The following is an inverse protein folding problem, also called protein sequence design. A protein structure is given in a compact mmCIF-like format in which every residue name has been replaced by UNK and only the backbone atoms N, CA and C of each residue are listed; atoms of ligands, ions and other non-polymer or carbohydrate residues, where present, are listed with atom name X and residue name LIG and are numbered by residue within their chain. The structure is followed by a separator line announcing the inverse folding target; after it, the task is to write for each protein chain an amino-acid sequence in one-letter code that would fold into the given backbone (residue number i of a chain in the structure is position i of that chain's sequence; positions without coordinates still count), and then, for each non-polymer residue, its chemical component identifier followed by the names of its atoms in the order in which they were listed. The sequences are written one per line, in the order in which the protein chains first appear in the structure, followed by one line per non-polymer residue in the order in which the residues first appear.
data_IF_021913849073
#
_entry.id   IF_021913849073
#
_cell.length_a   1.000
_cell.length_b   1.000
_cell.length_c   1.000
_cell.angle_alpha   90.00
_cell.angle_beta   90.00
_cell.angle_gamma   90.00
#
_symmetry.space_group_name_H-M   'P 1'
#
loop_
_entity.id
_entity.type
_entity.pdbx_description
1 polymer ?
#
# COMPACT_ATOMS: atom_id res chain seq x y z
N UNK A 1 -19.62 -70.74 -47.07
CA UNK A 1 -20.45 -70.27 -45.87
C UNK A 1 -19.52 -69.37 -44.80
N UNK A 2 -19.79 -67.94 -44.75
CA UNK A 2 -19.63 -67.21 -43.91
C UNK A 2 -19.29 -65.72 -44.23
N UNK A 3 -19.74 -64.73 -44.24
CA UNK A 3 -19.85 -63.62 -44.96
C UNK A 3 -19.99 -63.00 -43.09
N UNK A 4 -18.54 -62.26 -43.37
CA UNK A 4 -18.49 -61.17 -42.23
C UNK A 4 -18.50 -59.57 -42.45
N UNK A 5 -19.67 -58.85 -41.94
CA UNK A 5 -19.81 -57.90 -42.16
C UNK A 5 -19.34 -56.90 -41.01
N UNK A 6 -18.31 -56.09 -41.70
CA UNK A 6 -17.25 -55.36 -40.66
C UNK A 6 -18.01 -54.03 -40.79
N UNK A 7 -19.20 -53.01 -39.62
CA UNK A 7 -19.40 -52.09 -39.30
C UNK A 7 -18.11 -50.96 -39.54
N UNK A 8 -17.81 -50.08 -40.23
CA UNK A 8 -17.38 -48.86 -39.87
C UNK A 8 -17.60 -47.75 -39.71
N UNK A 9 -17.87 -47.42 -38.23
CA UNK A 9 -18.66 -46.41 -37.52
C UNK A 9 -17.87 -45.08 -37.66
N UNK A 10 -17.69 -43.90 -38.47
CA UNK A 10 -17.34 -42.68 -38.31
C UNK A 10 -17.43 -42.00 -36.81
N UNK A 11 -17.45 -42.00 -36.27
CA UNK A 11 -17.21 -40.95 -34.94
C UNK A 11 -17.03 -39.42 -35.63
N UNK A 12 -17.76 -38.32 -36.09
CA UNK A 12 -17.63 -37.30 -35.67
C UNK A 12 -17.31 -36.61 -34.15
N UNK A 13 -16.21 -36.21 -34.28
CA UNK A 13 -15.41 -35.16 -33.19
C UNK A 13 -15.76 -33.73 -33.80
N UNK A 14 -16.93 -33.21 -33.04
CA UNK A 14 -17.61 -31.74 -32.83
C UNK A 14 -16.45 -31.14 -32.21
N UNK A 15 -15.24 -30.73 -32.24
CA UNK A 15 -14.35 -30.23 -31.38
C UNK A 15 -15.23 -28.64 -31.16
N UNK A 16 -15.37 -27.95 -30.05
CA UNK A 16 -16.32 -27.40 -29.65
C UNK A 16 -14.84 -25.80 -29.25
N UNK A 17 -14.69 -25.70 -30.28
CA UNK A 17 -13.58 -24.29 -29.85
C UNK A 17 -14.33 -22.99 -28.74
N UNK A 18 -13.80 -23.84 -27.25
CA UNK A 18 -13.88 -22.85 -26.32
C UNK A 18 -13.53 -21.80 -26.51
N UNK A 19 -13.56 -20.67 -26.75
CA UNK A 19 -12.54 -19.38 -27.03
C UNK A 19 -13.27 -18.82 -25.24
N UNK A 20 -12.20 -19.33 -24.25
CA UNK A 20 -11.75 -18.42 -23.22
C UNK A 20 -11.99 -17.30 -23.36
N UNK A 21 -12.90 -16.50 -22.77
CA UNK A 21 -11.95 -15.02 -22.28
C UNK A 21 -10.89 -14.76 -21.94
N UNK A 22 -10.10 -14.34 -22.68
CA UNK A 22 -9.05 -13.65 -21.78
C UNK A 22 -9.48 -12.87 -20.69
N UNK A 23 -9.07 -13.33 -20.17
CA UNK A 23 -9.61 -12.75 -18.49
C UNK A 23 -8.27 -11.88 -19.14
N UNK A 24 -9.10 -9.77 -18.63
CA UNK A 24 -8.31 -8.82 -18.73
C UNK A 24 -7.38 -8.72 -18.01
N UNK A 25 -6.58 -9.12 -17.90
CA UNK A 25 -5.49 -8.92 -16.17
C UNK A 25 -5.79 -7.67 -15.47
N UNK A 26 -6.58 -7.88 -14.57
CA UNK A 26 -6.47 -6.09 -13.92
C UNK A 26 -5.30 -5.42 -13.56
N UNK A 27 -5.42 -4.25 -14.40
CA UNK A 27 -4.52 -3.34 -14.09
C UNK A 27 -4.07 -2.98 -13.57
N UNK A 28 -2.59 -3.49 -13.13
CA UNK A 28 -2.12 -3.25 -11.86
C UNK A 28 -1.75 -2.21 -11.36
N UNK A 29 -1.86 -1.55 -10.08
CA UNK A 29 -2.00 0.15 -9.79
C UNK A 29 -0.57 -0.27 -9.58
N UNK A 30 -0.54 1.67 -10.16
CA UNK A 30 0.46 2.47 -9.91
C UNK A 30 1.11 2.59 -8.85
N UNK A 31 1.89 1.11 -7.79
CA UNK A 31 2.35 1.35 -6.57
C UNK A 31 2.57 2.76 -6.04
N UNK A 32 3.69 3.50 -7.35
CA UNK A 32 4.21 4.89 -6.62
C UNK A 32 2.98 5.43 -6.58
N UNK A 33 1.84 5.99 -7.44
CA UNK A 33 1.05 7.01 -7.51
C UNK A 33 0.37 6.39 -5.92
N UNK A 34 -0.09 5.15 -5.36
CA UNK A 34 -0.74 4.84 -4.11
C UNK A 34 0.82 5.52 -2.96
N UNK A 35 1.64 5.48 -3.23
CA UNK A 35 2.62 5.76 -2.33
C UNK A 35 2.57 7.68 -2.05
N UNK A 36 2.35 7.98 -3.36
CA UNK A 36 2.37 9.57 -3.11
C UNK A 36 1.50 10.42 -2.56
N UNK A 37 0.44 9.48 -2.68
CA UNK A 37 -1.17 10.09 -2.71
C UNK A 37 -1.18 10.03 -0.55
N UNK A 38 -1.08 8.60 -0.37
CA UNK A 38 -0.67 8.51 1.02
C UNK A 38 0.30 9.45 2.00
N UNK A 39 1.47 10.09 1.15
CA UNK A 39 2.79 10.34 1.92
C UNK A 39 1.85 12.30 1.54
N UNK A 40 1.39 12.58 0.68
CA UNK A 40 0.14 13.63 0.97
C UNK A 40 -0.89 13.86 1.73
N UNK A 41 -1.47 12.64 1.98
CA UNK A 41 -2.76 12.42 3.15
C UNK A 41 -1.69 13.25 4.16
N UNK A 42 -0.87 12.37 4.74
CA UNK A 42 0.27 12.50 5.80
C UNK A 42 0.75 13.97 6.13
N UNK A 43 1.41 14.36 4.95
CA UNK A 43 1.30 15.71 4.66
C UNK A 43 0.61 16.94 5.16
N UNK A 44 -0.74 16.52 4.58
CA UNK A 44 -1.91 17.55 4.45
C UNK A 44 -2.37 17.50 6.19
N UNK A 45 -2.44 16.38 6.82
CA UNK A 45 -2.47 16.10 8.64
C UNK A 45 -1.29 16.82 8.98
N UNK A 46 -0.31 17.33 8.55
CA UNK A 46 0.87 17.58 9.44
C UNK A 46 0.56 19.29 9.56
N UNK A 47 0.31 19.80 8.08
CA UNK A 47 -0.03 20.85 7.97
C UNK A 47 -1.54 21.64 8.56
N UNK A 48 -2.26 20.49 8.88
CA UNK A 48 -3.21 21.11 9.91
C UNK A 48 -2.66 21.17 11.16
N UNK A 49 -2.39 20.15 11.73
CA UNK A 49 -1.92 19.91 12.71
C UNK A 49 -0.81 20.83 13.66
N UNK A 50 -0.05 21.84 12.99
CA UNK A 50 0.86 22.91 12.63
C UNK A 50 0.07 23.73 12.82
N UNK A 51 -1.14 24.30 12.51
CA UNK A 51 -1.86 25.16 12.28
C UNK A 51 -1.87 26.37 10.51
N UNK A 52 -0.92 25.31 9.93
CA UNK A 52 -0.72 25.91 8.90
C UNK A 52 -1.72 26.12 7.22
N UNK A 53 -3.03 25.57 8.28
CA UNK A 53 -4.15 24.84 6.73
C UNK A 53 -5.21 24.96 7.84
N UNK A 54 -7.18 25.01 7.67
CA UNK A 54 -7.71 24.58 8.21
C UNK A 54 -8.37 23.02 8.22
N UNK A 55 -9.02 22.82 9.29
CA UNK A 55 -9.08 21.38 9.10
C UNK A 55 -10.46 21.05 7.57
N UNK A 56 -10.96 22.12 7.16
CA UNK A 56 -11.93 21.71 5.95
C UNK A 56 -11.02 21.86 4.66
N UNK A 57 -9.96 22.63 4.80
CA UNK A 57 -8.94 22.35 3.87
C UNK A 57 -8.61 21.23 3.45
N UNK A 58 -7.74 20.94 4.59
CA UNK A 58 -7.17 19.51 4.98
C UNK A 58 -8.27 18.36 4.43
N UNK A 59 -9.20 18.32 5.17
CA UNK A 59 -10.52 17.47 4.70
C UNK A 59 -10.52 17.46 3.22
N UNK A 60 -10.74 18.40 2.43
CA UNK A 60 -11.32 18.34 1.28
C UNK A 60 -9.46 18.48 -0.14
N UNK A 61 -8.88 18.54 0.00
CA UNK A 61 -7.81 18.25 -0.31
C UNK A 61 -7.28 16.54 -0.44
N UNK A 62 -7.53 16.43 0.83
CA UNK A 62 -7.13 15.01 1.34
C UNK A 62 -8.25 13.60 0.36
N UNK A 63 -9.77 14.69 0.21
CA UNK A 63 -10.74 13.92 -0.42
C UNK A 63 -10.27 13.88 -2.13
N UNK A 64 -9.97 15.05 -2.31
CA UNK A 64 -9.56 15.31 -3.79
C UNK A 64 -8.69 14.60 -4.17
N UNK A 65 -7.04 14.03 -3.71
CA UNK A 65 -6.08 13.12 -3.75
C UNK A 65 -6.70 11.64 -3.62
N UNK A 66 -7.65 11.03 -2.63
CA UNK A 66 -7.88 9.67 -2.39
C UNK A 66 -9.23 9.39 -3.76
N UNK A 67 -9.69 10.46 -4.55
CA UNK A 67 -10.74 10.40 -5.39
C UNK A 67 -9.69 10.21 -7.01
N UNK A 68 -8.45 11.30 -6.70
CA UNK A 68 -8.23 10.96 -8.11
C UNK A 68 -7.50 9.56 -8.04
N UNK A 69 -7.12 9.12 -6.80
CA UNK A 69 -6.37 7.61 -7.20
C UNK A 69 -7.16 6.58 -6.50
N UNK A 70 -8.64 6.47 -6.69
CA UNK A 70 -9.21 5.82 -5.63
C UNK A 70 -9.05 4.06 -6.09
N UNK A 71 -8.80 4.19 -7.51
CA UNK A 71 -8.61 2.96 -8.37
C UNK A 71 -7.58 2.22 -7.94
N UNK A 72 -6.51 2.90 -7.80
CA UNK A 72 -4.77 2.57 -7.69
C UNK A 72 -5.15 1.66 -6.15
N UNK A 73 -5.85 2.95 -4.90
CA UNK A 73 -6.19 2.39 -3.92
C UNK A 73 -6.68 1.55 -3.41
N UNK A 74 -7.99 1.28 -3.90
CA UNK A 74 -8.83 0.07 -3.97
C UNK A 74 -8.02 -1.60 -4.78
N UNK A 75 -6.99 -1.31 -5.87
CA UNK A 75 -6.57 -2.34 -6.15
C UNK A 75 -5.48 -2.39 -5.60
N UNK A 76 -4.46 -1.71 -4.97
CA UNK A 76 -3.25 -2.08 -3.51
C UNK A 76 -4.14 -3.01 -2.37
N UNK A 77 -5.11 -2.45 -1.87
CA UNK A 77 -6.00 -3.07 -0.72
C UNK A 77 -6.37 -4.30 -1.10
N UNK A 78 -6.31 -4.41 -2.65
CA UNK A 78 -7.71 -5.83 -2.63
C UNK A 78 -6.32 -6.99 -2.96
N UNK A 79 -5.41 -6.50 -3.01
CA UNK A 79 -3.86 -7.30 -2.42
C UNK A 79 -3.62 -7.88 -1.01
N UNK A 80 -4.44 -6.97 0.12
CA UNK A 80 -4.17 -7.52 1.53
C UNK A 80 -4.87 -8.90 1.61
N UNK A 81 -4.17 -10.09 1.82
CA UNK A 81 -4.23 -11.04 2.11
C UNK A 81 -4.98 -11.47 3.20
N UNK A 82 -5.72 -10.30 4.25
CA UNK A 82 -6.61 -10.09 5.21
C UNK A 82 -7.79 -9.63 4.88
N UNK A 83 -8.81 -10.45 4.52
CA UNK A 83 -9.99 -9.95 4.09
C UNK A 83 -10.53 -8.39 5.15
N UNK A 84 -10.18 -8.95 6.08
CA UNK A 84 -10.61 -7.99 7.71
C UNK A 84 -9.96 -6.48 7.01
N UNK A 85 -8.81 -6.69 7.25
CA UNK A 85 -8.03 -5.30 6.98
C UNK A 85 -8.16 -4.76 5.33
N UNK A 86 -8.61 -5.54 4.55
CA UNK A 86 -8.92 -5.27 3.09
C UNK A 86 -10.40 -4.36 3.38
N UNK A 87 -11.04 -5.00 3.56
CA UNK A 87 -12.77 -4.48 3.75
C UNK A 87 -12.57 -3.53 4.60
N UNK A 88 -12.07 -3.38 6.00
CA UNK A 88 -12.31 -2.22 6.39
C UNK A 88 -11.50 -1.11 6.14
N UNK A 89 -10.19 -1.03 5.17
CA UNK A 89 -9.82 -0.10 4.67
C UNK A 89 -10.81 0.54 3.53
N UNK A 90 -10.97 -0.11 2.18
CA UNK A 90 -11.85 0.09 1.24
C UNK A 90 -13.46 0.88 1.59
N UNK A 91 -14.06 0.04 2.96
CA UNK A 91 -14.78 1.15 3.43
C UNK A 91 -14.73 2.48 4.28
N UNK A 92 -13.07 2.39 4.82
CA UNK A 92 -12.86 3.88 5.39
C UNK A 92 -12.57 4.94 3.97
N UNK A 93 -11.92 4.37 2.97
CA UNK A 93 -11.82 5.49 1.87
C UNK A 93 -13.21 5.66 1.31
N UNK A 94 -13.88 4.57 1.30
CA UNK A 94 -15.20 4.82 0.67
C UNK A 94 -15.84 6.41 1.39
N UNK A 95 -15.99 5.87 2.46
CA UNK A 95 -17.46 6.81 3.83
C UNK A 95 -16.37 8.47 3.42
N UNK A 96 -14.75 7.93 4.00
CA UNK A 96 -14.11 9.75 3.92
C UNK A 96 -14.24 10.47 2.91
N UNK A 97 -14.77 9.92 1.82
CA UNK A 97 -15.28 11.18 0.83
C UNK A 97 -16.49 11.92 0.86
N UNK A 98 -17.24 11.55 1.79
CA UNK A 98 -18.93 11.45 2.80
C UNK A 98 -18.95 12.43 3.64
N UNK A 99 -17.49 12.40 4.19
CA UNK A 99 -17.37 12.77 5.38
C UNK A 99 -17.78 14.34 6.18
N UNK A 100 -17.99 15.68 5.46
CA UNK A 100 -18.76 16.42 5.37
C UNK A 100 -20.41 16.60 5.79
N UNK A 101 -20.67 15.50 5.02
CA UNK A 101 -22.10 15.16 5.24
C UNK A 101 -22.47 14.30 6.34
N UNK A 102 -21.58 13.69 7.14
CA UNK A 102 -21.90 12.88 7.63
C UNK A 102 -22.94 13.80 9.27
N UNK A 103 -23.83 13.30 9.63
CA UNK A 103 -24.69 13.40 11.19
C UNK A 103 -23.27 13.32 12.53
N UNK A 104 -23.37 14.11 13.73
CA UNK A 104 -22.25 13.79 14.43
C UNK A 104 -22.15 12.84 14.94
N UNK A 105 -23.35 11.72 14.64
CA UNK A 105 -22.91 10.33 15.50
C UNK A 105 -22.45 9.73 14.51
N UNK A 106 -22.51 9.89 13.01
CA UNK A 106 -22.28 8.94 12.14
C UNK A 106 -20.83 9.06 12.47
N UNK A 107 -19.86 10.58 12.21
CA UNK A 107 -18.88 10.88 12.45
C UNK A 107 -17.76 10.67 13.55
N UNK A 108 -18.42 10.19 14.48
CA UNK A 108 -17.86 9.64 15.31
C UNK A 108 -17.74 8.18 15.13
N UNK A 109 -18.66 7.26 14.44
CA UNK A 109 -18.90 6.29 14.61
C UNK A 109 -17.67 5.84 13.28
N UNK A 110 -17.43 6.58 12.22
CA UNK A 110 -16.89 6.63 11.20
C UNK A 110 -15.31 6.64 11.88
N UNK A 111 -14.97 7.84 12.90
CA UNK A 111 -13.57 7.81 12.95
C UNK A 111 -13.10 6.55 13.91
N UNK A 112 -14.11 6.09 14.91
CA UNK A 112 -13.70 4.97 15.62
C UNK A 112 -13.72 3.54 14.53
N UNK A 113 -14.56 3.04 13.82
CA UNK A 113 -14.04 2.56 13.13
C UNK A 113 -12.91 2.45 12.27
N UNK A 114 -12.31 3.75 11.48
CA UNK A 114 -11.30 4.15 11.18
C UNK A 114 -10.17 3.42 12.08
N UNK A 115 -10.31 4.05 13.10
CA UNK A 115 -9.39 3.41 14.18
C UNK A 115 -9.05 2.08 14.56
N UNK A 116 -9.84 1.43 14.85
CA UNK A 116 -10.05 0.20 14.82
C UNK A 116 -9.53 -0.52 13.59
N UNK A 117 -9.50 -0.58 12.45
CA UNK A 117 -9.24 -0.69 10.86
C UNK A 117 -7.58 -0.33 10.83
N UNK A 118 -7.12 0.52 11.52
CA UNK A 118 -5.76 1.16 11.72
C UNK A 118 -4.96 -0.15 13.11
N UNK A 119 -5.86 -0.22 13.75
CA UNK A 119 -5.44 -0.98 15.25
C UNK A 119 -5.38 -2.47 14.91
N UNK A 120 -6.19 -3.13 14.06
CA UNK A 120 -6.03 -4.36 13.62
C UNK A 120 -5.15 -4.78 12.94
N UNK A 121 -4.94 -3.62 11.62
CA UNK A 121 -3.50 -3.78 10.54
C UNK A 121 -2.53 -3.70 11.62
N UNK A 122 -2.58 -3.02 12.06
CA UNK A 122 -1.05 -3.12 13.06
C UNK A 122 -0.74 -4.38 14.01
N UNK A 123 -2.31 -4.62 14.79
CA UNK A 123 -1.74 -5.82 15.40
C UNK A 123 -1.08 -7.01 14.30
N UNK A 124 -1.86 -7.49 13.17
CA UNK A 124 -1.60 -8.50 12.24
C UNK A 124 -0.19 -8.10 11.60
N UNK A 125 0.31 -7.21 11.48
CA UNK A 125 1.96 -6.93 11.10
C UNK A 125 2.56 -7.49 11.91
N UNK A 126 2.79 -7.75 13.41
CA UNK A 126 3.46 -8.39 14.06
C UNK A 126 3.17 -9.97 13.93
N UNK A 127 1.80 -10.32 13.52
CA UNK A 127 1.19 -11.82 12.97
C UNK A 127 1.85 -12.56 11.74
N UNK A 128 2.09 -11.57 10.81
CA UNK A 128 2.25 -11.63 9.43
C UNK A 128 4.43 -12.09 9.25
N UNK A 129 4.64 -12.74 8.82
CA UNK A 129 5.54 -13.61 8.47
C UNK A 129 6.14 -12.92 6.80
N UNK A 130 5.56 -12.75 5.96
CA UNK A 130 5.53 -12.98 4.65
C UNK A 130 5.64 -11.50 4.42
N UNK A 131 6.90 -10.82 3.62
CA UNK A 131 6.82 -9.40 3.12
C UNK A 131 5.70 -8.82 2.44
N UNK A 132 5.62 -9.74 1.30
CA UNK A 132 4.45 -9.03 0.51
C UNK A 132 3.05 -8.81 1.13
N UNK A 133 2.96 -9.85 2.28
CA UNK A 133 1.59 -9.30 3.07
C UNK A 133 1.86 -8.41 3.53
N UNK A 134 3.04 -8.21 4.36
CA UNK A 134 3.15 -6.92 5.59
C UNK A 134 3.55 -6.02 4.65
N UNK A 135 3.73 -5.35 3.64
CA UNK A 135 3.21 -4.96 2.30
C UNK A 135 2.55 -3.96 2.42
N UNK A 136 1.18 -5.05 2.16
CA UNK A 136 -0.15 -4.90 1.57
C UNK A 136 -0.85 -4.48 2.92
N UNK A 137 -0.43 -4.98 4.06
CA UNK A 137 -0.95 -4.54 5.32
C UNK A 137 -0.65 -3.12 5.50
N UNK A 138 0.85 -3.23 5.39
CA UNK A 138 1.36 -1.41 5.44
C UNK A 138 0.86 -0.56 5.06
N UNK A 139 0.45 -0.74 3.77
CA UNK A 139 -0.55 0.08 2.51
C UNK A 139 -1.81 0.39 3.01
N UNK A 140 -2.25 -0.46 3.46
CA UNK A 140 -4.03 -0.58 4.08
C UNK A 140 -3.82 0.58 5.05
N UNK A 141 -3.14 0.13 6.26
CA UNK A 141 -2.44 0.99 7.67
C UNK A 141 -2.39 2.44 6.92
N UNK A 142 -1.66 3.00 6.53
CA UNK A 142 -0.88 3.88 6.31
C UNK A 142 -1.97 4.76 5.41
N UNK A 143 -2.72 4.31 4.77
CA UNK A 143 -3.75 5.00 3.86
C UNK A 143 -4.95 5.01 4.39
N UNK A 144 -5.21 4.45 5.79
CA UNK A 144 -6.53 5.07 6.68
C UNK A 144 -5.84 5.82 7.81
N UNK A 145 -4.76 5.49 7.90
CA UNK A 145 -3.92 6.42 9.02
C UNK A 145 -4.08 7.91 8.78
N UNK A 146 -4.34 8.53 8.38
CA UNK A 146 -4.31 10.00 8.00
C UNK A 146 -5.59 10.35 7.85
N UNK A 147 -6.59 9.23 7.75
CA UNK A 147 -8.50 9.40 7.33
C UNK A 147 -8.71 9.35 8.63
N UNK A 148 -8.15 8.32 9.56
CA UNK A 148 -8.87 8.22 11.23
C UNK A 148 -8.37 9.08 11.50
N UNK A 149 -7.01 9.59 11.47
CA UNK A 149 -6.55 11.22 12.45
C UNK A 149 -7.38 12.13 12.32
N UNK A 150 -8.27 12.47 11.20
CA UNK A 150 -8.67 13.61 10.51
C UNK A 150 -10.11 13.42 11.05
N UNK A 151 -10.61 12.04 10.95
CA UNK A 151 -12.06 12.02 11.28
C UNK A 151 -12.11 12.06 12.67
N UNK A 152 -11.10 11.55 13.69
CA UNK A 152 -11.22 11.65 15.08
C UNK A 152 -11.10 13.10 15.30
N UNK A 153 -9.88 14.00 14.79
CA UNK A 153 -9.96 15.71 15.08
C UNK A 153 -11.96 16.51 14.71
N UNK A 154 -12.06 15.81 13.20
CA UNK A 154 -13.56 16.45 12.86
C UNK A 154 -14.38 15.93 14.08
N UNK A 155 -14.15 14.51 14.73
CA UNK A 155 -15.05 14.23 15.48
C UNK A 155 -15.35 15.22 16.91
N UNK A 156 -14.10 15.90 17.34
CA UNK A 156 -13.59 15.87 18.78
C UNK A 156 -13.40 15.06 19.69
N UNK A 157 -12.22 14.32 18.90
CA UNK A 157 -11.79 13.13 19.85
C UNK A 157 -10.37 13.17 19.58
N UNK A 158 -10.01 13.23 20.65
CA UNK A 158 -7.94 13.19 20.72
C UNK A 158 -7.33 11.86 20.09
N UNK A 159 -6.35 12.44 19.22
CA UNK A 159 -5.66 11.58 18.45
C UNK A 159 -4.17 11.13 18.93
N UNK A 160 -3.41 11.45 20.13
CA UNK A 160 -2.15 10.89 20.54
C UNK A 160 -2.05 9.35 20.60
N UNK A 161 -2.75 8.47 21.17
CA UNK A 161 -2.75 6.77 20.66
C UNK A 161 -2.99 6.67 19.77
N UNK A 162 -3.95 7.53 18.82
CA UNK A 162 -4.07 6.50 17.54
C UNK A 162 -2.34 6.82 16.98
N UNK A 163 -2.26 8.04 16.98
CA UNK A 163 -0.55 8.41 16.85
C UNK A 163 0.57 7.43 17.39
N UNK A 164 0.18 6.97 18.20
CA UNK A 164 1.41 6.19 18.78
C UNK A 164 1.38 5.03 18.21
N UNK A 165 -0.19 4.15 17.70
CA UNK A 165 -0.32 2.62 16.84
C UNK A 165 0.55 2.75 15.48
N UNK A 166 0.18 4.07 15.15
CA UNK A 166 0.34 4.20 13.62
C UNK A 166 2.16 4.22 13.64
N UNK A 167 2.71 4.72 14.38
CA UNK A 167 4.01 5.12 14.57
C UNK A 167 4.89 3.79 15.31
N UNK A 168 4.35 2.59 16.04
CA UNK A 168 4.80 1.42 16.04
C UNK A 168 4.39 0.46 14.74
N UNK A 169 3.49 0.77 13.83
CA UNK A 169 3.50 -0.10 12.81
C UNK A 169 3.84 0.44 11.95
N UNK A 170 4.77 1.73 11.82
CA UNK A 170 5.63 2.11 10.95
C UNK A 170 7.15 1.75 11.32
N UNK A 171 7.36 1.74 12.44
CA UNK A 171 8.66 1.16 12.86
C UNK A 171 8.70 -0.63 12.42
N UNK A 172 7.73 -1.15 12.45
CA UNK A 172 7.78 -2.35 11.98
C UNK A 172 7.84 -2.75 10.65
N UNK A 173 7.22 -1.73 9.71
CA UNK A 173 7.27 -2.15 8.70
C UNK A 173 8.92 -1.70 7.75
N UNK A 174 9.80 -0.49 8.34
CA UNK A 174 10.33 0.25 7.82
C UNK A 174 11.72 -1.09 8.36
N UNK A 175 11.12 -2.05 9.45
CA UNK A 175 12.76 -2.64 9.90
C UNK A 175 11.98 -4.60 9.13
N UNK A 176 10.63 -4.35 9.04
CA UNK A 176 10.59 -5.47 8.31
C UNK A 176 10.74 -5.61 6.92
N UNK A 177 10.64 -4.78 6.16
CA UNK A 177 10.31 -4.36 4.57
C UNK A 177 12.06 -3.98 4.12
N UNK A 178 13.44 -3.98 4.93
CA UNK A 178 14.20 -3.74 4.65
C UNK A 178 14.90 -4.46 3.57
N UNK A 179 15.40 -3.99 2.18
CA UNK A 179 15.88 -4.60 1.87
C UNK A 179 16.91 -5.65 1.47
N UNK A 180 17.62 -6.63 0.74
CA UNK A 180 19.08 -6.82 1.09
C UNK A 180 19.83 -6.14 0.08
N UNK A 181 21.16 -6.33 0.59
CA UNK A 181 22.07 -4.55 -0.10
C UNK A 181 23.53 -5.64 0.33
N UNK A 182 23.88 -5.48 -1.08
CA UNK A 182 25.19 -6.02 -1.24
C UNK A 182 26.29 -4.99 -1.79
N UNK A 183 27.83 -4.86 -1.47
CA UNK A 183 28.39 -4.11 -1.74
C UNK A 183 29.22 -4.43 -3.05
N UNK A 184 29.01 -3.77 -4.03
CA UNK A 184 29.58 -4.18 -5.41
C UNK A 184 30.60 -3.17 -5.84
N UNK A 185 31.79 -3.60 -6.13
CA UNK A 185 33.08 -3.12 -6.76
C UNK A 185 32.55 -2.68 -8.07
N UNK A 186 32.37 -2.11 -8.58
CA UNK A 186 32.25 -1.52 -9.73
C UNK A 186 34.08 -1.06 -10.17
N UNK A 187 34.71 -1.99 -11.00
CA UNK A 187 35.65 -1.49 -11.64
C UNK A 187 35.24 -0.69 -12.99
N UNK A 188 35.76 0.66 -12.64
CA UNK A 188 35.97 1.80 -13.44
C UNK A 188 36.74 1.04 -15.11
N UNK A 189 35.38 0.17 -16.02
CA UNK A 189 36.25 -0.46 -16.61
C UNK A 189 37.43 -0.45 -17.90
N UNK A 190 38.15 0.50 -17.04
CA UNK A 190 39.33 1.02 -18.03
C UNK A 190 40.78 0.65 -16.95
N UNK A 191 41.86 -0.01 -17.42
CA UNK A 191 43.05 0.08 -16.54
C UNK A 191 43.56 0.96 -16.06
N UNK A 192 43.35 1.36 -14.71
CA UNK A 192 43.78 2.79 -13.87
C UNK A 192 42.30 3.77 -13.51
N UNK A 193 42.00 3.45 -13.97
CA UNK A 193 40.59 3.91 -13.28
C UNK A 193 40.44 3.58 -12.05
N UNK A 194 39.63 5.02 -11.18
CA UNK A 194 39.71 4.76 -9.54
C UNK A 194 38.37 3.71 -9.48
N UNK A 195 38.75 2.69 -8.88
CA UNK A 195 37.81 1.84 -8.22
C UNK A 195 37.09 2.73 -7.77
N UNK A 196 35.54 2.45 -7.65
CA UNK A 196 34.14 3.43 -6.50
C UNK A 196 33.61 1.71 -6.42
N UNK A 197 32.81 2.15 -4.95
CA UNK A 197 32.12 1.19 -4.37
C UNK A 197 30.71 1.58 -4.41
N UNK A 198 29.70 0.52 -4.91
CA UNK A 198 28.48 1.00 -4.43
C UNK A 198 27.80 0.37 -3.87
N UNK A 199 26.31 0.21 -3.33
CA UNK A 199 25.64 -0.46 -2.83
C UNK A 199 24.66 -0.73 -3.66
N UNK A 200 24.10 -2.16 -3.62
CA UNK A 200 23.37 -2.62 -4.57
C UNK A 200 22.02 -3.20 -3.88
N UNK A 201 20.90 -2.43 -3.49
CA UNK A 201 19.78 -3.39 -2.27
C UNK A 201 19.09 -3.64 -3.83
N UNK A 202 18.23 -4.59 -3.04
CA UNK A 202 16.99 -5.14 -3.62
C UNK A 202 15.66 -5.80 -2.88
N UNK A 203 14.61 -4.87 -3.13
CA UNK A 203 13.72 -4.70 -2.02
C UNK A 203 12.86 -5.97 -2.57
N UNK A 204 12.19 -6.98 -1.35
CA UNK A 204 11.24 -8.07 -1.52
C UNK A 204 10.23 -8.22 -3.11
N UNK A 205 9.93 -7.05 -3.73
CA UNK A 205 9.88 -7.27 -4.82
C UNK A 205 9.91 -7.02 -5.85
N UNK A 206 11.57 -7.32 -5.79
CA UNK A 206 12.42 -7.05 -7.19
C UNK A 206 12.93 -6.16 -7.20
N UNK A 207 12.34 -4.93 -6.75
CA UNK A 207 13.08 -3.33 -7.13
C UNK A 207 14.49 -3.42 -6.57
N UNK A 208 14.82 -2.49 -7.35
CA UNK A 208 16.65 -2.53 -7.05
C UNK A 208 16.70 -0.81 -7.17
N UNK A 209 18.01 -0.81 -6.04
CA UNK A 209 18.38 0.74 -5.72
C UNK A 209 19.70 0.64 -5.74
N UNK A 210 20.82 1.34 -6.56
CA UNK A 210 21.86 1.46 -6.61
C UNK A 210 22.78 3.10 -6.36
N UNK A 211 23.46 2.94 -5.26
CA UNK A 211 23.97 3.90 -4.61
C UNK A 211 25.55 4.44 -3.87
N UNK A 212 25.79 5.36 -3.81
CA UNK A 212 27.38 5.33 -3.44
C UNK A 212 27.20 5.36 -1.92
N UNK A 213 25.70 5.25 -1.30
CA UNK A 213 25.18 5.68 0.02
C UNK A 213 24.46 4.56 0.52
N UNK A 214 24.50 3.79 1.49
CA UNK A 214 23.58 2.63 1.47
C UNK A 214 21.67 3.07 1.69
N UNK A 215 21.77 3.84 2.71
CA UNK A 215 20.94 4.54 3.01
C UNK A 215 19.65 5.17 1.78
N UNK A 216 20.61 5.59 0.93
CA UNK A 216 19.68 6.29 -0.31
C UNK A 216 19.47 4.73 -1.84
N UNK A 217 20.02 3.86 -1.67
CA UNK A 217 20.45 2.82 -1.80
C UNK A 217 18.89 1.47 -1.84
N UNK A 218 19.00 1.80 -0.37
CA UNK A 218 17.86 1.23 0.19
C UNK A 218 16.06 1.96 0.14
N UNK A 219 16.23 3.34 0.11
CA UNK A 219 15.36 4.07 0.05
C UNK A 219 15.09 3.76 -1.55
N UNK A 220 16.03 3.85 -2.47
CA UNK A 220 15.20 3.67 -3.59
C UNK A 220 14.68 2.18 -4.61
N UNK A 221 15.63 1.18 -3.55
CA UNK A 221 14.64 -0.16 -3.63
C UNK A 221 13.34 -0.08 -3.05
N UNK A 222 13.16 0.29 -1.91
CA UNK A 222 11.83 0.15 -1.73
C UNK A 222 10.88 1.59 -1.90
N UNK A 223 11.19 1.98 -2.76
CA UNK A 223 10.13 3.43 -3.11
C UNK A 223 8.65 3.21 -3.59
N UNK A 224 8.45 1.80 -3.85
CA UNK A 224 7.72 1.45 -4.38
C UNK A 224 6.70 0.49 -3.36
N UNK A 225 7.28 0.81 -1.93
CA UNK A 225 6.74 -0.15 -1.04
C UNK A 225 6.17 0.41 0.37
N UNK A 226 5.33 0.30 0.83
CA UNK A 226 5.14 0.59 2.14
C UNK A 226 6.09 1.31 3.56
N UNK A 227 7.09 1.08 3.24
CA UNK A 227 8.17 1.34 4.09
C UNK A 227 8.71 2.60 3.47
N UNK A 228 8.25 3.03 2.18
CA UNK A 228 8.74 4.93 1.66
C UNK A 228 7.35 5.33 2.76
N UNK A 229 6.13 4.88 2.26
CA UNK A 229 5.19 5.62 3.07
C UNK A 229 5.36 5.79 4.88
N UNK A 230 6.08 4.71 5.21
CA UNK A 230 6.32 4.31 6.60
C UNK A 230 7.40 5.67 7.42
N UNK A 231 8.53 5.91 6.29
CA UNK A 231 9.72 6.85 6.18
C UNK A 231 8.79 7.69 6.36
N UNK A 232 7.91 8.70 5.71
CA UNK A 232 7.65 9.76 5.71
C UNK A 232 6.73 9.84 7.00
N UNK A 233 6.05 9.08 7.18
CA UNK A 233 4.69 9.20 8.19
C UNK A 233 5.46 9.32 9.55
N UNK A 234 6.60 8.47 9.72
CA UNK A 234 7.17 8.13 11.24
C UNK A 234 7.48 10.00 11.42
N UNK A 235 8.05 10.30 10.88
CA UNK A 235 8.22 11.67 11.76
C UNK A 235 7.28 12.59 12.42
N UNK A 236 6.38 12.70 11.41
CA UNK A 236 4.83 13.47 11.64
C UNK A 236 4.00 13.03 12.67
N UNK A 237 4.40 11.37 12.84
CA UNK A 237 3.40 10.30 14.22
C UNK A 237 3.98 11.19 15.27
N UNK A 238 5.61 11.29 15.24
CA UNK A 238 6.30 11.36 16.60
C UNK A 238 6.34 13.00 16.86
N UNK A 239 6.02 13.66 15.90
CA UNK A 239 5.80 15.33 15.95
C UNK A 239 4.87 15.83 17.52
#
# INVERSE_FOLDING_TARGET
MKRTLWRVTTAAAMSIGVVLPLAAVPAQADVGVVVGIVQAAYSLYQKFAGGGMSLDQAVAQINADIQSAKADIVSEIDRVAAANVQGCANAAVVEFADINALTPDNLQAFAMNATSCVTDANSLLSAVSDPAAKDAIGFAMNTVGPLALMARVKAGLTTPALKSVLAAGDNTLITALLPSCDHVDENGGEPGAPHFYMWECTAYNGNMGVAKVLATSQNEATSNTSRAVAQTALPILTA
#
